data_IF_668808118728
#
_entry.id   IF_668808118728
#
_cell.length_a   1.000
_cell.length_b   1.000
_cell.length_c   1.000
_cell.angle_alpha   90.00
_cell.angle_beta   90.00
_cell.angle_gamma   90.00
#
_symmetry.space_group_name_H-M   'P 1'
#
loop_
_entity.id
_entity.type
_entity.pdbx_description
1 polymer ?
#
# COMPACT_ATOMS: atom_id res chain seq x y z
N UNK A 1 -10.76 -20.47 -4.15
CA UNK A 1 -9.74 -19.49 -5.24
C UNK A 1 -10.98 -18.33 -5.82
N UNK A 2 -11.79 -18.78 -5.35
CA UNK A 2 -13.10 -17.19 -5.83
C UNK A 2 -13.23 -15.82 -5.36
N UNK A 3 -12.37 -16.05 -3.83
CA UNK A 3 -12.37 -14.97 -2.87
C UNK A 3 -11.35 -14.51 -3.03
N UNK A 4 -10.14 -14.74 -3.52
CA UNK A 4 -8.81 -14.22 -3.44
C UNK A 4 -8.73 -13.41 -4.72
N UNK A 5 -9.26 -14.31 -5.99
CA UNK A 5 -9.54 -13.23 -7.04
C UNK A 5 -10.36 -12.20 -7.10
N UNK A 6 -11.86 -11.98 -6.01
CA UNK A 6 -12.30 -11.20 -6.28
C UNK A 6 -12.00 -9.99 -5.27
N UNK A 7 -10.96 -10.28 -3.85
CA UNK A 7 -10.07 -9.01 -3.57
C UNK A 7 -9.16 -8.51 -3.91
N UNK A 8 -8.46 -9.60 -4.99
CA UNK A 8 -7.51 -8.73 -5.36
C UNK A 8 -7.73 -8.15 -6.84
N UNK A 9 -8.70 -8.57 -7.62
CA UNK A 9 -8.78 -7.79 -8.52
C UNK A 9 -9.57 -6.74 -8.31
N UNK A 10 -10.26 -6.60 -7.08
CA UNK A 10 -11.37 -5.39 -6.72
C UNK A 10 -10.77 -4.12 -6.10
N UNK A 11 -8.98 -4.10 -6.13
CA UNK A 11 -8.28 -3.07 -5.31
C UNK A 11 -7.69 -2.37 -6.89
N UNK A 12 -7.37 -0.92 -6.97
CA UNK A 12 -6.98 -0.44 -8.06
C UNK A 12 -5.39 -0.70 -8.36
N UNK A 13 -5.26 -0.74 -9.35
CA UNK A 13 -3.97 -0.90 -9.99
C UNK A 13 -2.94 0.12 -9.32
N UNK A 14 -3.47 1.48 -8.69
CA UNK A 14 -2.61 2.20 -8.19
C UNK A 14 -1.87 1.99 -7.01
N UNK A 15 -3.16 1.21 -6.27
CA UNK A 15 -3.08 0.74 -4.73
C UNK A 15 -2.14 -0.58 -5.08
N UNK A 16 -2.15 -1.49 -5.59
CA UNK A 16 -1.19 -1.70 -6.07
C UNK A 16 0.23 -1.77 -6.26
N UNK A 17 0.35 -0.82 -7.27
CA UNK A 17 1.78 -0.10 -7.34
C UNK A 17 2.56 0.30 -6.52
N UNK A 18 1.86 1.22 -5.15
CA UNK A 18 1.86 1.75 -3.86
C UNK A 18 2.30 0.78 -2.67
N UNK A 19 1.39 -0.22 -2.86
CA UNK A 19 2.07 -1.78 -1.85
C UNK A 19 3.12 -2.55 -2.52
N UNK A 20 3.49 -2.30 -3.74
CA UNK A 20 4.85 -2.91 -4.07
C UNK A 20 5.91 -2.04 -3.99
N UNK A 21 5.89 -0.60 -4.19
CA UNK A 21 6.63 0.35 -3.90
C UNK A 21 7.45 0.30 -2.10
N UNK A 22 5.73 -0.21 -1.71
CA UNK A 22 6.13 0.25 0.01
C UNK A 22 6.86 -1.38 0.73
N UNK A 23 6.77 -2.03 -0.29
CA UNK A 23 7.93 -3.40 0.30
C UNK A 23 9.03 -3.72 -0.13
N UNK A 24 9.09 -2.68 -1.47
CA UNK A 24 10.11 -2.77 -1.75
C UNK A 24 11.55 -1.48 -1.04
N UNK A 25 10.51 -0.98 -0.56
CA UNK A 25 11.40 0.16 0.73
C UNK A 25 11.54 -0.17 1.93
N UNK A 26 10.64 -1.02 2.62
CA UNK A 26 10.64 -2.29 3.68
C UNK A 26 11.86 -3.55 3.80
N UNK A 27 12.33 -3.89 2.28
CA UNK A 27 13.40 -4.65 2.01
C UNK A 27 14.80 -4.06 1.98
N UNK A 28 14.87 -2.69 1.77
CA UNK A 28 16.06 -1.44 1.54
C UNK A 28 16.30 -1.22 3.01
N UNK A 29 15.22 -0.74 3.79
CA UNK A 29 15.52 -1.06 5.36
C UNK A 29 16.09 -2.12 6.15
N UNK A 30 15.58 -3.31 5.65
CA UNK A 30 15.83 -4.57 6.14
C UNK A 30 17.36 -5.00 5.89
N UNK A 31 17.76 -4.61 4.33
CA UNK A 31 19.42 -4.56 4.04
C UNK A 31 20.38 -3.58 4.46
N UNK A 32 19.83 -2.47 5.47
CA UNK A 32 20.65 -1.57 5.69
C UNK A 32 20.77 -0.33 4.63
N UNK A 33 20.49 -0.59 3.61
CA UNK A 33 20.46 0.28 2.14
C UNK A 33 20.08 1.57 3.08
N UNK A 34 19.15 1.35 3.29
CA UNK A 34 18.40 2.75 3.39
C UNK A 34 18.77 2.68 5.47
N UNK A 35 18.89 4.05 6.08
CA UNK A 35 19.14 3.87 7.25
C UNK A 35 17.99 4.07 8.05
N UNK A 36 17.81 3.07 9.32
CA UNK A 36 16.76 3.14 9.54
C UNK A 36 16.95 3.97 11.29
N UNK A 37 16.42 5.26 10.92
CA UNK A 37 16.22 5.99 11.53
C UNK A 37 15.06 6.75 11.79
N UNK A 38 14.43 7.67 12.45
CA UNK A 38 13.26 8.57 12.68
C UNK A 38 12.75 8.95 11.65
N UNK A 39 13.66 9.38 10.79
CA UNK A 39 13.54 10.09 9.60
C UNK A 39 12.48 8.86 8.99
N UNK A 40 13.12 7.76 8.64
CA UNK A 40 12.61 6.56 7.39
C UNK A 40 11.56 5.82 8.27
N UNK A 41 11.24 6.20 9.40
CA UNK A 41 10.12 5.37 10.24
C UNK A 41 9.06 6.40 10.27
N UNK A 42 8.96 7.51 10.06
CA UNK A 42 7.86 8.53 9.48
C UNK A 42 7.81 8.76 8.18
N UNK A 43 8.55 8.63 7.29
CA UNK A 43 8.76 8.27 6.24
C UNK A 43 7.86 7.62 5.48
N UNK A 44 7.98 6.34 5.54
CA UNK A 44 7.30 4.71 6.22
C UNK A 44 5.52 4.67 6.89
N UNK A 45 5.71 5.15 7.77
CA UNK A 45 4.38 5.62 8.26
C UNK A 45 3.68 6.64 7.37
N UNK A 46 4.59 7.52 7.06
CA UNK A 46 3.25 8.85 5.98
C UNK A 46 2.93 7.87 5.21
N UNK A 47 3.86 7.52 4.37
CA UNK A 47 3.68 6.68 3.30
C UNK A 47 2.70 5.56 3.13
N UNK A 48 2.77 4.76 4.44
CA UNK A 48 1.64 3.81 4.93
C UNK A 48 0.30 4.48 5.32
N UNK A 49 0.07 5.60 5.74
CA UNK A 49 -1.69 6.16 5.26
C UNK A 49 -1.77 6.90 4.40
N UNK A 50 -0.85 7.21 2.86
CA UNK A 50 -1.44 7.15 1.61
C UNK A 50 -1.90 5.82 1.27
N UNK A 51 -1.32 5.15 1.04
CA UNK A 51 -1.95 3.76 0.72
C UNK A 51 -3.30 3.34 1.51
N UNK A 52 -3.54 3.76 2.81
CA UNK A 52 -4.41 3.44 3.64
C UNK A 52 -5.70 4.16 2.66
N UNK A 53 -5.57 5.83 2.14
CA UNK A 53 -6.52 6.08 1.77
C UNK A 53 -7.08 6.12 0.06
N UNK A 54 -5.86 5.79 -0.45
CA UNK A 54 -5.74 5.32 -1.90
C UNK A 54 -7.01 4.05 -1.48
N UNK A 55 -6.39 2.71 -1.09
CA UNK A 55 -7.64 1.48 -0.65
C UNK A 55 -8.76 2.10 -0.13
N UNK A 56 -8.71 3.24 1.07
CA UNK A 56 -10.10 3.35 1.41
C UNK A 56 -10.91 4.06 0.33
N UNK A 57 -10.28 4.88 -0.57
CA UNK A 57 -11.00 5.64 -1.65
C UNK A 57 -11.28 4.83 -2.91
N UNK A 58 -11.09 3.52 -2.95
CA UNK A 58 -11.04 2.54 -3.94
C UNK A 58 -12.19 1.90 -3.32
N UNK A 59 -12.49 1.46 -2.33
CA UNK A 59 -13.48 0.84 -1.20
C UNK A 59 -15.00 1.62 -1.39
N UNK A 60 -14.62 2.96 -1.24
CA UNK A 60 -15.89 3.60 -1.44
C UNK A 60 -16.51 3.72 -2.40
N UNK A 61 -15.90 3.65 -3.50
CA UNK A 61 -16.30 4.02 -4.92
C UNK A 61 -17.09 2.85 -5.19
N UNK A 62 -16.72 1.62 -4.77
CA UNK A 62 -17.28 0.37 -5.01
C UNK A 62 -18.43 0.29 -4.65
N UNK A 63 -18.50 1.09 -2.76
CA UNK A 63 -20.04 0.57 -2.35
C UNK A 63 -21.17 1.71 -2.76
N UNK A 64 -20.33 2.99 -3.81
CA UNK A 64 -21.40 3.77 -4.50
C UNK A 64 -21.80 3.42 -5.64
N UNK A 65 -21.14 2.48 -6.39
CA UNK A 65 -21.12 1.72 -7.74
C UNK A 65 -22.14 0.72 -7.64
N UNK A 66 -22.94 -0.61 -6.92
CA UNK A 66 -23.70 -0.80 -6.51
C UNK A 66 -24.92 -0.12 -6.12
#
# INVERSE_FOLDING_TARGET
MKLFGKLFASQSILSWILQIIFIGLAWKVADHTIPNNLMTIIGGTVFMIVIYVSLAHDSQKRISDK
#
